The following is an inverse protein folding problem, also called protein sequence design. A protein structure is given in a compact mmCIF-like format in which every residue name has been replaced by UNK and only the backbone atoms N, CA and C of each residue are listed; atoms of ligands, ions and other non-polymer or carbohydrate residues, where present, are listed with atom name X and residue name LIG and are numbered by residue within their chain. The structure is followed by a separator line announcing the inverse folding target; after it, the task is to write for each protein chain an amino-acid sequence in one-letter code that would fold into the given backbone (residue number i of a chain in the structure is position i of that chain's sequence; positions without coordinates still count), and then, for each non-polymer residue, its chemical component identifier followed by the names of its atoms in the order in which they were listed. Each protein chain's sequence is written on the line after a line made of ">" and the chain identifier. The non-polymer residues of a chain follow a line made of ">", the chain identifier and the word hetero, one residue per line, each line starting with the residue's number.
data_IF_463004553040
#
_entry.id   IF_463004553040
#
_cell.length_a   1.000
_cell.length_b   1.000
_cell.length_c   1.000
_cell.angle_alpha   90.00
_cell.angle_beta   90.00
_cell.angle_gamma   90.00
#
_symmetry.space_group_name_H-M   'P 1'
#
loop_
_entity.id
_entity.type
_entity.pdbx_description
1 polymer ?
#
# COMPACT_ATOMS: atom_id res chain seq x y z
N UNK A 1 -6.58 -34.47 -17.37
CA UNK A 1 -6.36 -34.24 -15.75
C UNK A 1 -6.78 -35.07 -14.77
N UNK A 2 -7.99 -35.83 -14.89
CA UNK A 2 -8.74 -37.20 -14.31
C UNK A 2 -7.50 -38.43 -14.18
N UNK A 3 -6.35 -38.30 -15.18
CA UNK A 3 -4.90 -39.46 -14.72
C UNK A 3 -4.13 -39.00 -14.09
N UNK A 4 -4.16 -37.64 -14.13
CA UNK A 4 -2.70 -36.86 -13.26
C UNK A 4 -2.86 -37.30 -11.61
N UNK A 5 -4.54 -36.88 -11.48
CA UNK A 5 -4.67 -36.88 -9.71
C UNK A 5 -5.01 -38.25 -9.60
N UNK A 6 -5.04 -39.05 -10.61
CA UNK A 6 -5.17 -40.93 -10.31
C UNK A 6 -4.06 -41.71 -9.89
N UNK A 7 -3.06 -41.15 -10.56
CA UNK A 7 -1.45 -41.28 -10.63
C UNK A 7 -0.97 -40.58 -9.04
N UNK A 8 -1.54 -39.48 -8.81
CA UNK A 8 -1.22 -38.79 -7.48
C UNK A 8 -1.44 -39.82 -6.29
N UNK A 9 -2.68 -39.83 -6.09
CA UNK A 9 -3.65 -40.71 -5.47
C UNK A 9 -2.76 -42.06 -5.48
N UNK A 10 -2.29 -42.48 -6.16
CA UNK A 10 -1.97 -43.94 -7.01
C UNK A 10 -0.44 -43.76 -5.71
N UNK A 11 0.51 -42.40 -6.18
CA UNK A 11 1.89 -42.13 -5.38
C UNK A 11 1.40 -42.48 -4.06
N UNK A 12 0.53 -41.52 -3.56
CA UNK A 12 0.39 -40.89 -1.94
C UNK A 12 -0.27 -42.51 -1.38
N UNK A 13 -0.75 -43.51 -1.90
CA UNK A 13 -1.02 -44.71 -1.05
C UNK A 13 -0.05 -45.62 -1.55
N UNK A 14 0.93 -45.92 -2.54
CA UNK A 14 2.12 -46.71 -2.47
C UNK A 14 2.69 -46.14 -1.18
N UNK A 15 2.84 -44.60 -1.50
CA UNK A 15 3.75 -44.38 -0.22
C UNK A 15 3.42 -44.62 1.35
N UNK A 16 1.72 -44.51 1.34
CA UNK A 16 1.66 -44.50 3.12
C UNK A 16 1.85 -45.95 3.35
N UNK A 17 1.48 -47.36 2.09
CA UNK A 17 2.08 -48.88 2.47
C UNK A 17 3.39 -49.08 2.39
N UNK A 18 4.60 -48.17 1.94
CA UNK A 18 5.94 -47.91 1.96
C UNK A 18 5.92 -47.74 3.38
N UNK A 19 5.57 -46.36 4.09
CA UNK A 19 6.08 -45.48 5.27
C UNK A 19 5.37 -46.26 6.19
N UNK A 20 4.31 -47.19 6.51
CA UNK A 20 3.80 -47.89 7.69
C UNK A 20 4.60 -49.22 7.49
N UNK A 21 5.41 -49.43 6.42
CA UNK A 21 5.78 -50.78 6.78
C UNK A 21 7.66 -50.57 7.46
N UNK A 22 7.98 -49.33 7.15
CA UNK A 22 9.06 -48.92 7.71
C UNK A 22 9.54 -48.21 9.04
N UNK A 23 8.29 -47.83 9.50
CA UNK A 23 8.30 -46.48 10.66
C UNK A 23 9.30 -45.30 10.44
N UNK A 24 9.36 -44.34 9.32
CA UNK A 24 10.38 -43.77 9.00
C UNK A 24 9.88 -42.27 9.12
N UNK A 25 8.67 -42.08 9.00
CA UNK A 25 7.89 -40.49 9.64
C UNK A 25 7.47 -39.81 11.22
N UNK A 26 7.83 -39.02 11.87
CA UNK A 26 7.63 -38.47 13.01
C UNK A 26 5.77 -38.31 12.37
N UNK A 27 4.71 -37.96 14.06
CA UNK A 27 3.70 -37.77 13.94
C UNK A 27 3.13 -36.79 13.22
N UNK A 28 4.12 -35.81 13.39
CA UNK A 28 4.12 -34.40 12.79
C UNK A 28 3.87 -34.37 10.80
N UNK A 29 4.89 -35.53 10.23
CA UNK A 29 5.07 -35.36 8.98
C UNK A 29 3.11 -36.30 8.10
N UNK A 30 2.97 -37.10 8.97
CA UNK A 30 1.58 -37.50 8.88
C UNK A 30 0.73 -36.97 8.91
N UNK A 31 0.50 -36.08 9.79
CA UNK A 31 -0.52 -34.83 10.21
C UNK A 31 -0.39 -34.00 8.76
N UNK A 32 0.86 -33.12 8.42
CA UNK A 32 0.91 -32.80 7.08
C UNK A 32 0.70 -33.37 5.80
N UNK A 33 1.03 -34.42 5.89
CA UNK A 33 0.01 -35.02 4.61
C UNK A 33 -1.72 -35.49 4.70
N UNK A 34 -1.76 -35.74 6.11
CA UNK A 34 -3.19 -36.11 6.20
C UNK A 34 -4.20 -34.62 5.87
N UNK A 35 -3.35 -33.35 6.34
CA UNK A 35 -3.99 -31.90 6.18
C UNK A 35 -3.79 -31.99 4.52
N UNK A 36 -3.02 -31.79 3.76
CA UNK A 36 -2.72 -31.65 2.52
C UNK A 36 -3.89 -32.77 1.47
N UNK A 37 -4.34 -34.02 1.88
CA UNK A 37 -5.41 -34.66 1.19
C UNK A 37 -6.67 -33.98 1.45
N UNK A 38 -6.91 -33.72 2.63
CA UNK A 38 -8.23 -32.87 3.34
C UNK A 38 -8.56 -31.56 2.42
N UNK A 39 -7.17 -30.87 2.00
CA UNK A 39 -7.47 -30.05 1.18
C UNK A 39 -7.63 -30.47 -0.22
N UNK A 40 -6.77 -31.56 -0.93
CA UNK A 40 -7.26 -31.97 -2.08
C UNK A 40 -8.38 -32.59 -1.79
N UNK A 41 -9.03 -32.78 -1.40
CA UNK A 41 -10.63 -33.63 -1.51
C UNK A 41 -11.56 -32.26 -1.51
N UNK A 42 -11.16 -30.96 -0.64
CA UNK A 42 -11.97 -30.12 -0.66
C UNK A 42 -12.12 -29.15 -2.07
N UNK A 43 -11.17 -29.11 -2.86
CA UNK A 43 -10.32 -28.91 -4.29
C UNK A 43 -11.52 -29.50 -4.99
N UNK A 44 -11.78 -30.72 -4.99
CA UNK A 44 -12.51 -31.78 -5.52
C UNK A 44 -14.21 -31.69 -5.42
N UNK A 45 -14.22 -31.33 -4.13
CA UNK A 45 -16.07 -31.02 -4.06
C UNK A 45 -16.21 -29.43 -4.38
N UNK A 46 -15.04 -28.52 -4.71
CA UNK A 46 -15.66 -27.58 -5.26
C UNK A 46 -15.61 -27.89 -6.62
N UNK A 47 -14.68 -28.18 -6.99
CA UNK A 47 -15.10 -28.70 -8.42
C UNK A 47 -16.28 -29.43 -8.82
N UNK A 48 -16.62 -30.04 -8.24
CA UNK A 48 -17.88 -31.41 -8.60
C UNK A 48 -19.35 -30.14 -8.40
N UNK A 49 -19.17 -29.13 -7.62
CA UNK A 49 -20.35 -28.74 -7.13
C UNK A 49 -20.90 -28.13 -8.40
N UNK A 50 -22.15 -27.96 -9.09
CA UNK A 50 -22.48 -27.45 -10.01
C UNK A 50 -22.52 -25.98 -9.68
N UNK A 51 -21.55 -24.82 -10.09
CA UNK A 51 -21.50 -23.67 -9.77
C UNK A 51 -23.05 -22.92 -10.76
N UNK A 52 -23.69 -22.10 -9.55
CA UNK A 52 -24.07 -21.07 -9.98
C UNK A 52 -23.74 -20.20 -10.54
N UNK A 53 -23.76 -19.25 -11.21
CA UNK A 53 -23.47 -18.21 -11.68
C UNK A 53 -21.87 -17.62 -11.33
N UNK A 54 -21.00 -17.34 -12.09
CA UNK A 54 -19.19 -17.36 -10.88
C UNK A 54 -19.22 -16.72 -10.35
N UNK A 55 -18.66 -17.68 -8.93
CA UNK A 55 -18.63 -16.48 -7.79
C UNK A 55 -18.15 -15.19 -7.48
N UNK A 56 -18.50 -14.35 -7.43
CA UNK A 56 -17.43 -13.52 -7.79
C UNK A 56 -16.34 -13.82 -6.32
N UNK A 57 -15.32 -13.33 -7.21
CA UNK A 57 -14.14 -13.94 -6.82
C UNK A 57 -13.57 -13.13 -5.53
N UNK A 58 -14.00 -11.41 -5.49
CA UNK A 58 -13.73 -10.49 -4.50
C UNK A 58 -14.31 -11.34 -3.27
N UNK A 59 -15.53 -12.07 -2.94
CA UNK A 59 -16.34 -12.21 -1.82
C UNK A 59 -15.26 -13.05 -1.27
N UNK A 60 -14.08 -13.80 -1.64
CA UNK A 60 -13.47 -15.05 -1.15
C UNK A 60 -12.26 -14.30 -0.64
N UNK A 61 -12.14 -12.81 -1.04
CA UNK A 61 -10.83 -11.93 -0.58
C UNK A 61 -11.86 -11.05 0.72
N UNK A 62 -11.35 -11.80 1.99
CA UNK A 62 -12.21 -10.60 2.47
C UNK A 62 -10.98 -11.36 4.06
N UNK A 63 -11.45 -10.62 5.28
CA UNK A 63 -10.31 -10.40 6.79
C UNK A 63 -10.99 -11.98 7.26
N UNK A 64 -12.08 -12.60 6.78
CA UNK A 64 -11.99 -13.53 7.98
C UNK A 64 -12.05 -14.90 7.35
N UNK A 65 -10.86 -15.00 6.04
CA UNK A 65 -10.52 -15.66 5.04
C UNK A 65 -9.03 -16.45 5.56
N UNK A 66 -8.40 -17.47 5.76
CA UNK A 66 -7.14 -17.53 5.90
C UNK A 66 -6.66 -17.03 4.32
N UNK A 67 -5.13 -16.25 4.20
CA UNK A 67 -4.72 -16.28 3.19
C UNK A 67 -4.56 -17.45 2.61
N UNK A 68 -3.91 -18.77 2.99
CA UNK A 68 -3.99 -19.65 2.07
C UNK A 68 -5.30 -20.18 1.45
N UNK A 69 -6.70 -20.02 1.72
CA UNK A 69 -7.40 -20.28 1.55
C UNK A 69 -8.15 -19.32 0.00
N UNK A 70 -7.52 -18.54 0.08
CA UNK A 70 -7.79 -17.00 -0.82
C UNK A 70 -6.96 -16.99 -1.68
N UNK A 71 -5.36 -17.38 -1.82
CA UNK A 71 -4.90 -18.18 -2.68
C UNK A 71 -5.17 -19.24 -3.13
N UNK A 72 -5.80 -20.01 -2.51
CA UNK A 72 -6.34 -21.43 -3.21
C UNK A 72 -7.76 -20.76 -4.11
N UNK A 73 -8.05 -20.05 -3.47
CA UNK A 73 -9.47 -19.65 -4.47
C UNK A 73 -9.03 -19.14 -5.63
N UNK A 74 -7.95 -17.90 -5.57
CA UNK A 74 -7.79 -17.71 -6.80
C UNK A 74 -6.67 -18.66 -8.27
N UNK A 75 -6.58 -19.51 -6.81
CA UNK A 75 -5.70 -20.34 -8.02
C UNK A 75 -6.81 -21.34 -9.10
N UNK A 76 -7.67 -21.68 -7.96
CA UNK A 76 -9.04 -22.35 -8.74
C UNK A 76 -9.92 -21.71 -9.69
N UNK A 77 -9.76 -20.04 -9.54
CA UNK A 77 -10.45 -19.38 -10.07
C UNK A 77 -9.58 -19.05 -11.76
N UNK A 78 -8.21 -19.06 -11.58
CA UNK A 78 -7.21 -18.91 -12.61
C UNK A 78 -7.35 -19.83 -13.70
N UNK A 79 -7.19 -20.99 -12.65
CA UNK A 79 -7.48 -22.80 -13.76
C UNK A 79 -8.68 -22.72 -14.61
N UNK A 80 -9.78 -22.09 -14.03
CA UNK A 80 -11.15 -22.15 -14.74
C UNK A 80 -11.31 -20.69 -15.67
N UNK A 81 -9.84 -20.53 -16.17
CA UNK A 81 -9.72 -19.32 -17.04
C UNK A 81 -10.34 -17.95 -16.57
N UNK A 82 -10.34 -17.80 -15.34
CA UNK A 82 -10.58 -16.68 -14.89
C UNK A 82 -9.42 -15.43 -15.03
N UNK A 83 -9.33 -14.12 -15.48
CA UNK A 83 -8.52 -12.96 -15.30
C UNK A 83 -7.82 -12.60 -13.83
N UNK A 84 -6.43 -12.21 -13.64
CA UNK A 84 -6.10 -11.94 -12.75
C UNK A 84 -6.01 -10.53 -12.36
N UNK A 85 -6.14 -9.85 -13.47
CA UNK A 85 -6.46 -8.63 -13.07
C UNK A 85 -8.63 -8.19 -13.65
N UNK A 86 -8.80 -9.07 -13.11
CA UNK A 86 -10.29 -8.54 -12.84
C UNK A 86 -10.44 -7.79 -11.61
N UNK A 87 -11.67 -6.87 -11.98
CA UNK A 87 -11.60 -5.93 -11.29
C UNK A 87 -13.10 -5.39 -10.52
N UNK A 88 -12.87 -5.57 -9.35
CA UNK A 88 -14.69 -5.33 -8.86
C UNK A 88 -15.47 -4.02 -9.41
N UNK A 89 -16.65 -3.46 -8.28
CA UNK A 89 -17.29 -2.47 -8.91
C UNK A 89 -16.42 -1.40 -8.69
N UNK A 90 -15.65 -1.01 -7.62
CA UNK A 90 -15.00 0.13 -7.27
C UNK A 90 -14.03 0.38 -8.13
N UNK A 91 -13.65 -0.64 -8.96
CA UNK A 91 -12.39 -0.79 -9.91
C UNK A 91 -11.02 -1.53 -9.24
N UNK A 92 -11.23 -1.92 -8.13
CA UNK A 92 -10.19 -2.52 -7.06
C UNK A 92 -9.92 -4.10 -8.53
N UNK A 93 -8.51 -4.00 -8.22
CA UNK A 93 -7.86 -5.36 -8.47
C UNK A 93 -7.48 -6.21 -7.58
N UNK A 94 -7.72 -7.83 -7.92
CA UNK A 94 -7.27 -8.85 -6.82
C UNK A 94 -5.97 -8.11 -6.08
N UNK A 95 -4.95 -7.74 -6.94
CA UNK A 95 -3.49 -7.12 -6.09
C UNK A 95 -4.04 -5.87 -5.21
N UNK A 96 -4.79 -5.36 -5.71
CA UNK A 96 -5.37 -3.74 -4.93
C UNK A 96 -5.69 -4.30 -3.85
N UNK A 97 -6.68 -5.00 -4.04
CA UNK A 97 -7.44 -5.72 -2.62
C UNK A 97 -6.85 -6.23 -1.56
N UNK A 98 -5.80 -7.11 -2.11
CA UNK A 98 -4.23 -7.70 -1.19
C UNK A 98 -3.86 -7.02 -0.30
N UNK A 99 -3.30 -5.97 -1.08
CA UNK A 99 -2.79 -4.34 -0.32
C UNK A 99 -3.18 -4.01 0.49
N UNK A 100 -5.32 -3.78 -0.01
CA UNK A 100 -5.66 -2.97 0.84
C UNK A 100 -5.86 -3.62 2.53
N UNK A 101 -6.00 -4.97 2.30
CA UNK A 101 -6.07 -5.57 3.39
C UNK A 101 -4.51 -6.65 3.66
N UNK A 102 -3.60 -5.81 3.52
CA UNK A 102 -2.25 -6.02 4.47
C UNK A 102 -1.88 -6.91 3.96
N UNK A 103 -1.89 -8.29 2.99
CA UNK A 103 -1.93 -9.39 3.14
C UNK A 103 -0.67 -9.99 1.79
N UNK A 104 0.97 -9.57 2.44
CA UNK A 104 1.64 -9.39 1.73
C UNK A 104 2.27 -10.98 1.02
N UNK A 105 1.98 -12.04 1.45
CA UNK A 105 1.78 -13.26 0.89
C UNK A 105 1.06 -13.15 -0.32
N UNK A 106 -0.58 -12.99 -0.18
CA UNK A 106 -1.27 -12.62 -1.54
C UNK A 106 -0.99 -11.80 -2.45
N UNK A 107 -0.56 -11.09 -2.06
CA UNK A 107 -0.24 -9.80 -3.15
C UNK A 107 1.40 -10.65 -3.62
N UNK A 108 1.65 -10.95 -3.32
CA UNK A 108 3.08 -11.52 -3.67
C UNK A 108 2.65 -13.03 -4.54
N UNK A 109 1.87 -13.73 -4.36
CA UNK A 109 1.07 -14.55 -5.68
C UNK A 109 0.58 -14.17 -6.70
N UNK A 110 -0.09 -12.97 -6.22
CA UNK A 110 -0.62 -12.35 -7.25
C UNK A 110 -0.12 -11.38 -8.76
N UNK A 111 1.30 -11.35 -7.56
CA UNK A 111 2.20 -10.72 -8.34
C UNK A 111 2.95 -11.69 -9.53
N UNK A 112 3.11 -12.88 -9.34
CA UNK A 112 3.80 -13.80 -9.63
C UNK A 112 2.80 -14.72 -10.73
N UNK A 113 1.31 -14.38 -10.50
CA UNK A 113 0.67 -14.56 -11.53
C UNK A 113 0.63 -13.37 -12.72
N UNK A 114 1.40 -12.61 -12.94
CA UNK A 114 1.47 -11.74 -13.78
C UNK A 114 0.51 -10.81 -13.82
N UNK A 115 0.03 -10.53 -12.74
CA UNK A 115 -0.61 -8.81 -12.40
C UNK A 115 -0.42 -7.37 -12.78
N UNK A 116 -1.22 -7.14 -13.37
CA UNK A 116 -1.18 -5.62 -14.20
C UNK A 116 -1.03 -4.74 -13.05
N UNK A 117 0.16 -3.94 -12.57
CA UNK A 117 0.43 -3.22 -11.43
C UNK A 117 0.18 -1.72 -12.16
N UNK A 118 -0.40 -1.50 -13.26
CA UNK A 118 -0.40 -0.06 -14.11
C UNK A 118 -2.04 0.46 -13.72
N UNK A 119 -2.82 -1.10 -13.52
CA UNK A 119 -4.22 -0.72 -13.16
C UNK A 119 -4.99 0.58 -12.37
N UNK A 120 -5.82 1.11 -12.53
CA UNK A 120 -6.03 1.95 -11.56
C UNK A 120 -7.91 1.71 -10.88
N UNK A 121 -8.43 1.54 -9.87
CA UNK A 121 -9.75 1.74 -9.27
C UNK A 121 -10.43 3.68 -9.91
N UNK A 122 -11.77 3.54 -9.42
CA UNK A 122 -12.15 4.38 -9.64
C UNK A 122 -11.65 5.95 -9.42
N UNK A 123 -11.04 5.47 -8.17
CA UNK A 123 -9.92 6.94 -7.54
C UNK A 123 -8.76 7.02 -8.14
N UNK A 124 -8.80 7.00 -9.37
CA UNK A 124 -7.36 6.68 -9.59
C UNK A 124 -6.01 6.03 -9.24
N UNK A 125 -6.23 5.27 -8.19
CA UNK A 125 -5.00 4.53 -7.68
C UNK A 125 -4.86 3.61 -7.93
N UNK A 126 -3.83 2.96 -8.17
CA UNK A 126 -3.24 1.98 -8.61
C UNK A 126 -2.77 0.99 -7.15
N UNK A 127 -2.11 -0.18 -7.50
CA UNK A 127 -1.45 -0.97 -6.42
C UNK A 127 -0.44 -0.15 -5.27
N UNK A 128 0.74 0.64 -6.38
CA UNK A 128 1.87 1.12 -5.75
C UNK A 128 0.80 2.53 -5.03
N UNK A 129 0.13 2.82 -5.30
CA UNK A 129 -0.15 3.91 -4.73
C UNK A 129 -1.17 3.42 -3.41
N UNK A 130 -1.81 2.47 -3.27
CA UNK A 130 -2.37 1.71 -2.18
C UNK A 130 -1.01 1.32 -1.16
N UNK A 131 -0.49 0.63 -1.73
CA UNK A 131 0.88 0.10 -0.57
C UNK A 131 1.58 1.41 -0.09
N UNK A 132 1.44 2.54 -0.51
CA UNK A 132 2.23 3.86 0.78
C UNK A 132 2.30 3.87 1.86
N UNK A 133 1.66 2.81 2.33
CA UNK A 133 2.12 2.26 3.93
C UNK A 133 2.68 0.97 4.33
N UNK A 134 2.49 0.56 3.48
CA UNK A 134 3.49 -0.94 3.27
C UNK A 134 4.62 -0.97 2.61
N UNK A 135 5.82 -0.72 3.15
CA UNK A 135 7.16 -0.85 2.66
C UNK A 135 7.70 -2.19 1.86
N UNK A 136 7.10 -3.01 2.72
CA UNK A 136 7.46 -4.36 2.11
C UNK A 136 6.82 -5.29 0.79
N UNK A 137 5.42 -4.56 0.43
CA UNK A 137 4.48 -4.61 -0.58
C UNK A 137 4.68 -3.46 -1.88
N UNK A 138 5.57 -2.64 -1.07
CA UNK A 138 6.12 -1.30 -2.42
C UNK A 138 7.37 -2.19 -2.81
N UNK A 139 8.36 -2.84 -2.11
CA UNK A 139 9.05 -3.64 -2.83
C UNK A 139 8.46 -4.31 -3.78
N UNK A 140 8.01 -5.58 -2.81
CA UNK A 140 7.40 -6.80 -3.89
C UNK A 140 6.71 -5.96 -5.29
N UNK A 141 6.20 -4.90 -5.31
CA UNK A 141 5.53 -4.24 -6.61
C UNK A 141 6.74 -3.74 -7.65
N UNK A 142 7.47 -3.28 -6.83
CA UNK A 142 8.75 -2.38 -7.34
C UNK A 142 9.76 -3.42 -8.14
N UNK A 143 9.89 -4.90 -7.59
CA UNK A 143 10.24 -5.93 -8.31
C UNK A 143 10.01 -6.45 -9.47
N UNK A 144 8.27 -6.19 -9.96
CA UNK A 144 7.73 -6.80 -10.68
C UNK A 144 8.02 -5.88 -11.98
N UNK A 145 8.64 -4.59 -12.41
CA UNK A 145 8.75 -3.96 -13.31
C UNK A 145 7.49 -2.77 -13.39
N UNK A 146 7.33 -1.79 -12.52
CA UNK A 146 6.66 -1.03 -13.03
C UNK A 146 7.27 -0.11 -14.00
N UNK A 147 6.02 0.17 -14.60
CA UNK A 147 6.52 1.40 -16.27
C UNK A 147 6.16 3.15 -15.49
N UNK A 148 5.43 3.23 -14.66
CA UNK A 148 5.52 4.61 -14.23
C UNK A 148 5.24 4.46 -12.41
N UNK A 149 6.34 4.73 -12.05
CA UNK A 149 6.12 5.00 -10.49
C UNK A 149 5.90 6.07 -9.91
N UNK A 150 5.24 7.60 -10.98
CA UNK A 150 5.19 8.61 -10.65
C UNK A 150 3.32 8.63 -11.02
N UNK A 151 2.89 7.48 -11.38
CA UNK A 151 1.27 7.48 -12.05
C UNK A 151 0.41 8.20 -10.11
N UNK A 152 -0.07 8.91 -10.85
CA UNK A 152 -0.98 10.07 -9.65
C UNK A 152 -2.00 9.64 -9.77
N UNK A 153 -3.21 9.48 -8.84
CA UNK A 153 -4.44 9.29 -8.64
C UNK A 153 -5.53 10.67 -8.39
N UNK A 154 -6.48 10.35 -8.62
CA UNK A 154 -7.42 11.70 -9.28
C UNK A 154 -7.75 13.10 -8.64
N UNK A 155 -6.72 13.25 -7.40
CA UNK A 155 -6.12 14.35 -6.66
C UNK A 155 -4.52 14.50 -7.21
N UNK A 156 -4.49 13.74 -7.98
CA UNK A 156 -2.69 14.39 -8.51
C UNK A 156 -1.60 13.90 -7.42
N UNK A 157 -2.27 12.86 -6.70
CA UNK A 157 -1.08 12.59 -5.81
C UNK A 157 -0.19 11.37 -6.07
N UNK A 158 1.12 11.05 -6.14
CA UNK A 158 1.45 9.87 -6.29
C UNK A 158 1.65 8.96 -5.12
N UNK A 159 2.58 7.69 -5.31
CA UNK A 159 2.54 6.78 -3.98
C UNK A 159 3.48 7.73 -3.00
N UNK A 160 4.54 8.38 -3.65
CA UNK A 160 5.30 9.48 -2.87
C UNK A 160 4.77 10.23 -1.90
N UNK A 161 3.29 10.84 -2.27
CA UNK A 161 2.81 11.66 -1.38
C UNK A 161 2.19 10.76 -0.32
N UNK A 162 1.06 9.55 -0.92
CA UNK A 162 0.74 9.16 0.08
C UNK A 162 1.60 8.61 1.15
N UNK A 163 2.70 8.04 0.82
CA UNK A 163 3.79 7.71 1.83
C UNK A 163 4.11 9.21 2.93
N UNK A 164 3.99 10.51 2.22
CA UNK A 164 4.16 11.26 3.17
C UNK A 164 2.95 11.44 4.27
N UNK A 165 1.72 11.55 3.36
CA UNK A 165 0.61 11.97 4.12
C UNK A 165 0.33 10.99 5.44
N UNK A 166 0.42 9.33 5.10
CA UNK A 166 0.82 8.41 6.47
C UNK A 166 1.81 8.79 7.37
N UNK A 167 3.39 9.30 6.95
CA UNK A 167 4.30 9.86 7.93
C UNK A 167 5.43 8.45 7.69
N UNK A 168 5.03 7.53 6.83
CA UNK A 168 6.04 6.54 6.68
C UNK A 168 7.18 7.01 6.05
N UNK A 169 8.25 6.79 7.00
CA UNK A 169 9.67 7.24 6.52
C UNK A 169 10.45 6.12 5.73
N UNK A 170 10.22 4.73 5.70
CA UNK A 170 10.53 3.57 5.30
C UNK A 170 9.75 3.39 3.70
N UNK A 171 8.72 3.66 3.57
CA UNK A 171 7.83 3.95 2.25
C UNK A 171 8.42 5.13 1.10
N UNK A 172 9.04 6.28 2.13
CA UNK A 172 9.29 7.06 1.51
C UNK A 172 10.80 7.13 1.01
N UNK A 173 11.67 6.59 1.75
CA UNK A 173 13.03 6.04 1.23
C UNK A 173 12.75 5.55 0.21
N UNK A 174 12.26 4.19 0.19
CA UNK A 174 12.31 3.66 -0.60
C UNK A 174 11.82 4.17 -2.08
N UNK A 175 10.47 4.81 -2.20
CA UNK A 175 9.93 5.30 -3.10
C UNK A 175 10.92 6.39 -3.55
N UNK A 176 11.77 7.23 -2.98
CA UNK A 176 13.07 8.04 -3.27
C UNK A 176 13.95 7.40 -4.10
N UNK A 177 14.80 6.36 -2.88
CA UNK A 177 15.54 5.97 -3.90
C UNK A 177 15.59 4.98 -4.97
N UNK A 178 13.85 4.56 -5.15
CA UNK A 178 13.46 4.15 -6.80
C UNK A 178 13.52 5.15 -7.85
N UNK A 179 13.95 6.47 -7.55
CA UNK A 179 13.38 7.30 -8.27
C UNK A 179 11.74 8.21 -8.73
N UNK A 180 11.28 7.86 -7.39
CA UNK A 180 9.99 9.23 -7.42
C UNK A 180 10.71 10.42 -7.59
N UNK A 181 9.62 11.11 -8.03
CA UNK A 181 9.86 12.70 -8.57
C UNK A 181 9.59 13.19 -6.80
N UNK A 182 10.53 13.77 -6.52
CA UNK A 182 10.43 14.35 -5.55
C UNK A 182 9.72 15.89 -5.86
N UNK A 183 9.57 16.49 -6.74
CA UNK A 183 9.38 18.00 -7.67
C UNK A 183 7.78 18.28 -7.80
N UNK A 184 6.95 16.63 -8.34
CA UNK A 184 5.99 16.36 -8.01
C UNK A 184 4.93 17.24 -7.41
N UNK A 185 3.79 18.18 -7.93
CA UNK A 185 2.87 18.76 -6.91
C UNK A 185 1.45 18.02 -7.53
N UNK A 186 0.09 18.24 -6.60
CA UNK A 186 -1.07 17.55 -6.53
C UNK A 186 -1.96 18.41 -6.98
N UNK A 187 -3.02 18.31 -7.15
CA UNK A 187 -4.38 19.40 -8.40
C UNK A 187 -4.37 20.45 -7.16
N UNK A 188 -3.44 20.81 -6.07
CA UNK A 188 -3.97 22.27 -5.24
C UNK A 188 -2.38 22.62 -5.29
N UNK A 189 -1.37 22.29 -5.91
CA UNK A 189 0.28 22.89 -5.69
C UNK A 189 0.67 22.39 -4.65
N UNK A 190 0.06 21.38 -3.69
CA UNK A 190 1.27 20.92 -2.26
C UNK A 190 2.00 20.28 -2.93
N UNK A 191 3.42 20.24 -2.25
CA UNK A 191 4.72 19.63 -2.40
C UNK A 191 4.35 18.27 -1.31
N UNK A 192 5.48 17.35 -1.18
CA UNK A 192 5.81 16.11 -0.41
C UNK A 192 5.82 16.84 0.94
N UNK A 193 6.93 17.98 1.24
CA UNK A 193 6.98 18.17 2.68
C UNK A 193 5.90 19.17 3.20
N UNK A 194 4.78 19.62 2.48
CA UNK A 194 3.56 20.03 2.78
C UNK A 194 2.84 18.77 3.59
N UNK A 195 2.40 17.60 2.90
CA UNK A 195 2.08 15.99 3.37
C UNK A 195 2.50 15.89 4.57
N UNK A 196 4.17 15.50 4.66
CA UNK A 196 5.17 15.25 5.76
C UNK A 196 4.56 16.32 6.61
N UNK A 197 4.72 17.62 6.96
CA UNK A 197 4.44 18.17 8.21
C UNK A 197 3.13 18.06 8.23
N UNK A 198 2.17 17.71 7.61
CA UNK A 198 0.55 17.39 8.39
C UNK A 198 0.38 15.95 8.79
N UNK A 199 1.65 15.36 8.87
CA UNK A 199 1.37 13.52 9.00
C UNK A 199 2.21 13.75 10.68
N UNK A 200 2.87 14.77 10.97
CA UNK A 200 3.25 15.35 12.03
C UNK A 200 4.68 14.22 12.44
N UNK A 201 5.48 14.06 11.19
CA UNK A 201 6.85 12.95 11.57
C UNK A 201 7.46 13.75 11.34
N UNK A 202 8.24 14.03 12.87
CA UNK A 202 9.50 14.82 12.57
C UNK A 202 10.47 14.18 11.66
N UNK A 203 10.84 12.98 11.75
CA UNK A 203 11.74 12.29 11.54
C UNK A 203 12.04 12.48 9.99
N UNK A 204 10.72 12.23 9.75
CA UNK A 204 10.27 12.58 8.24
C UNK A 204 10.84 13.83 7.32
N UNK A 205 9.91 14.27 8.44
CA UNK A 205 10.55 16.06 7.96
C UNK A 205 11.39 16.37 7.79
N UNK A 206 12.52 16.10 8.71
CA UNK A 206 14.03 16.28 9.15
C UNK A 206 14.66 15.37 7.15
N UNK A 207 14.32 14.03 7.20
CA UNK A 207 15.14 13.47 6.34
C UNK A 207 14.65 14.53 4.82
N UNK A 208 13.19 14.86 4.44
CA UNK A 208 13.08 15.22 3.20
C UNK A 208 14.04 16.87 3.16
N UNK A 209 14.52 17.60 4.54
CA UNK A 209 14.48 19.31 4.43
C UNK A 209 16.26 18.47 4.69
N UNK A 210 17.16 17.81 5.37
CA UNK A 210 18.50 17.83 5.47
C UNK A 210 19.22 16.92 4.41
N UNK A 211 18.43 15.45 4.30
CA UNK A 211 19.08 14.39 3.37
C UNK A 211 18.44 14.58 1.89
N UNK A 212 17.26 15.03 1.37
CA UNK A 212 16.59 15.20 0.04
C UNK A 212 16.47 16.78 0.17
N UNK A 213 17.16 17.48 0.87
CA UNK A 213 17.46 19.08 0.39
C UNK A 213 16.09 19.69 -0.76
N UNK A 214 14.90 19.27 -0.31
CA UNK A 214 13.75 20.01 -0.84
C UNK A 214 13.61 21.54 -0.24
N UNK A 215 13.19 22.24 -1.51
CA UNK A 215 13.00 23.70 -1.04
C UNK A 215 11.61 23.32 -0.34
N UNK A 216 11.89 23.98 1.16
CA UNK A 216 11.19 24.51 2.69
C UNK A 216 10.44 25.67 2.09
N UNK A 217 10.47 26.38 1.48
CA UNK A 217 9.80 27.94 1.01
C UNK A 217 8.89 27.65 -0.30
N UNK A 218 8.67 26.50 -0.82
CA UNK A 218 7.54 26.41 -1.88
C UNK A 218 6.25 26.75 -1.83
N UNK A 219 5.44 27.39 -2.50
CA UNK A 219 3.84 27.12 -2.44
C UNK A 219 2.90 26.87 -2.97
N UNK A 220 1.75 26.54 -2.44
CA UNK A 220 0.72 25.47 -2.99
C UNK A 220 0.08 27.02 -4.32
N UNK A 221 -0.67 26.10 -4.69
CA UNK A 221 -2.02 27.21 -5.34
C UNK A 221 -2.37 28.70 -4.44
N UNK A 222 -2.44 28.16 -3.34
CA UNK A 222 -3.22 29.48 -2.14
C UNK A 222 -1.92 30.19 -1.46
N UNK A 223 -0.60 29.80 -2.14
CA UNK A 223 0.88 30.41 -1.44
C UNK A 223 1.33 30.50 0.09
N UNK A 224 0.47 29.51 0.05
CA UNK A 224 1.26 28.60 1.36
C UNK A 224 2.05 27.78 1.67
N UNK A 225 3.12 28.01 2.15
CA UNK A 225 4.36 27.09 2.25
C UNK A 225 4.15 25.78 3.48
N UNK A 226 4.99 25.17 3.83
CA UNK A 226 4.40 24.09 4.90
C UNK A 226 4.53 24.63 6.30
N UNK A 227 4.91 26.07 6.48
CA UNK A 227 4.44 26.44 8.14
C UNK A 227 3.11 26.57 8.48
N UNK A 228 2.51 26.80 6.98
CA UNK A 228 0.74 26.82 6.93
C UNK A 228 -0.11 25.43 7.60
N UNK A 229 0.63 24.64 7.54
CA UNK A 229 0.30 23.02 7.78
C UNK A 229 0.84 22.61 9.05
N UNK A 230 1.79 23.30 9.54
CA UNK A 230 2.17 22.61 11.15
C UNK A 230 0.97 22.97 11.91
N UNK A 231 1.11 21.73 12.44
CA UNK A 231 0.27 21.50 14.01
C UNK A 231 0.41 22.02 15.37
N UNK A 232 1.82 21.20 15.01
CA UNK A 232 2.17 21.23 16.15
C UNK A 232 3.83 22.09 16.66
N UNK A 233 4.15 22.50 17.82
CA UNK A 233 4.96 24.11 18.03
C UNK A 233 6.70 22.84 17.73
N UNK A 234 6.50 21.77 18.30
CA UNK A 234 8.47 21.42 17.68
C UNK A 234 8.44 21.09 16.30
N UNK A 235 7.46 21.12 15.64
CA UNK A 235 7.23 21.15 13.66
C UNK A 235 7.87 22.24 13.68
N UNK A 236 6.92 23.43 13.81
CA UNK A 236 6.89 24.73 13.65
C UNK A 236 8.53 25.81 14.19
N UNK A 237 9.40 25.07 15.13
CA UNK A 237 10.43 25.50 15.79
C UNK A 237 11.33 24.43 14.72
N UNK A 238 11.34 23.39 14.62
CA UNK A 238 11.99 22.93 13.28
C UNK A 238 12.14 23.66 12.06
N UNK A 239 11.15 23.79 11.57
CA UNK A 239 10.90 24.96 9.69
C UNK A 239 11.34 25.79 9.90
N UNK A 240 11.12 27.19 11.44
CA UNK A 240 12.03 27.78 11.86
C UNK A 240 13.26 28.08 11.62
N UNK A 241 13.56 27.27 12.24
CA UNK A 241 15.32 26.64 12.51
C UNK A 241 15.92 26.10 10.99
N UNK A 242 15.07 25.86 10.13
CA UNK A 242 16.00 25.63 8.66
C UNK A 242 15.32 26.60 7.87
N UNK A 243 15.29 28.04 8.41
CA UNK A 243 14.61 29.26 7.50
C UNK A 243 13.74 29.48 6.99
N UNK A 244 12.62 28.58 6.99
CA UNK A 244 11.12 28.54 6.65
C UNK A 244 10.88 30.37 6.65
N UNK A 245 10.02 31.10 5.60
CA UNK A 245 9.17 31.76 5.83
C UNK A 245 8.45 32.03 6.66
N UNK A 246 8.06 31.97 7.61
CA UNK A 246 7.08 32.38 8.85
C UNK A 246 6.14 33.47 8.32
N UNK A 247 7.00 34.06 7.54
CA UNK A 247 6.37 35.47 7.71
C UNK A 247 5.75 35.40 6.25
N UNK A 248 5.53 34.91 5.32
CA UNK A 248 4.88 34.61 4.28
C UNK A 248 3.23 34.76 4.37
N UNK A 249 2.51 35.54 3.32
CA UNK A 249 1.26 35.40 3.51
C UNK A 249 0.89 34.86 2.27
N UNK A 250 -0.45 34.21 2.53
CA UNK A 250 -1.34 33.45 1.41
C UNK A 250 -1.88 34.36 0.30
N UNK A 251 -2.55 33.79 -0.56
CA UNK A 251 -3.22 34.38 -1.66
C UNK A 251 -4.15 35.23 -1.47
N UNK A 252 -5.01 35.48 -0.51
CA UNK A 252 -6.18 36.62 0.46
C UNK A 252 -5.05 37.07 1.70
N UNK A 253 -3.89 37.18 1.97
CA UNK A 253 -2.95 37.97 2.47
C UNK A 253 -3.25 37.74 4.10
N UNK A 254 -3.31 36.47 4.23
CA UNK A 254 -3.36 36.02 5.68
C UNK A 254 -1.80 35.04 5.87
N UNK A 255 -1.16 35.40 7.38
CA UNK A 255 -0.21 35.08 7.40
C UNK A 255 -0.41 33.31 8.13
N UNK A 256 0.42 32.32 8.30
CA UNK A 256 0.05 31.44 9.04
C UNK A 256 -0.16 31.28 10.12
N UNK A 257 -0.20 31.76 10.91
CA UNK A 257 -0.47 32.13 12.92
C UNK A 257 -1.97 32.58 12.36
N UNK A 258 -2.48 33.09 11.64
CA UNK A 258 -4.14 33.77 11.48
C UNK A 258 -4.85 32.68 10.92
N UNK A 259 -4.26 31.65 9.93
CA UNK A 259 -4.81 30.75 9.37
C UNK A 259 -4.84 29.63 10.12
N UNK A 260 -4.16 29.32 11.11
CA UNK A 260 -3.49 28.47 12.48
C UNK A 260 -4.67 28.40 13.44
N UNK A 261 -4.73 29.69 13.68
CA UNK A 261 -5.67 30.40 14.58
C UNK A 261 -7.00 30.34 14.21
N UNK A 262 -7.66 30.43 12.99
CA UNK A 262 -9.12 30.00 12.76
C UNK A 262 -8.97 28.73 12.53
N UNK A 263 -8.26 27.73 12.78
CA UNK A 263 -8.37 26.22 12.78
C UNK A 263 -8.55 26.03 13.88
N UNK A 264 -8.36 26.41 14.93
CA UNK A 264 -8.46 26.29 16.49
C UNK A 264 -6.56 26.14 16.81
N UNK A 265 -5.70 26.21 16.17
CA UNK A 265 -4.59 25.94 16.71
C UNK A 265 -3.96 27.25 17.46
N UNK A 266 -4.28 27.53 18.37
CA UNK A 266 -4.22 28.71 19.48
C UNK A 266 -2.89 29.08 19.81
N UNK A 267 -2.69 28.02 20.36
CA UNK A 267 -1.18 27.61 21.22
C UNK A 267 0.33 27.68 20.09
N UNK A 268 -0.34 27.31 19.13
CA UNK A 268 0.89 27.56 18.02
C UNK A 268 1.08 29.17 17.17
N UNK A 269 -0.39 29.69 16.91
CA UNK A 269 -0.56 30.60 16.53
C UNK A 269 -0.19 31.76 17.00
N UNK A 270 -0.35 31.48 19.01
CA UNK A 270 0.13 32.35 19.54
C UNK A 270 1.74 32.58 19.50
N UNK A 271 2.11 31.09 19.22
CA UNK A 271 4.32 31.05 19.29
C UNK A 271 4.47 32.09 17.96
N UNK A 272 3.27 31.36 16.39
CA UNK A 272 4.53 32.23 15.88
C UNK A 272 4.09 33.87 15.86
N UNK A 273 2.98 34.43 16.02
CA UNK A 273 3.04 35.60 16.13
C UNK A 273 3.68 36.27 17.21
N UNK A 274 4.11 35.82 17.96
CA UNK A 274 5.06 36.24 18.92
C UNK A 274 6.50 36.18 18.14
N UNK A 275 7.08 36.00 16.97
CA UNK A 275 8.52 35.74 16.42
C UNK A 275 8.04 37.01 15.57
N UNK A 276 7.14 37.50 15.31
CA UNK A 276 6.96 38.34 13.84
C UNK A 276 7.12 40.10 15.00
N UNK A 277 7.22 40.01 16.43
CA UNK A 277 7.34 41.31 17.22
C UNK A 277 8.59 41.60 17.48
N UNK A 278 9.12 40.50 17.05
CA UNK A 278 11.36 40.64 17.30
C UNK A 278 11.85 41.19 16.35
#
# INVERSE_FOLDING_TARGET
>A
MRIYFLIIIYIVLIFQNYIYSNSLLEENDYNQIIETIEEEKKIEEIQNSNIPEKPNIFDKINNRESVRNMILNISLYLENGGDINVADNEGNTLLMKSVYLGYYDLADYILLNNADTSLTNNNGENALILSADYPYIINLILNNNIYNLDSADNKGKTALFHACEFGNLNSVRILIKSGSDINKRDIFGKTILMYAVESENLELIKYLIEDIEVDINEKDDWGQNAIFFATKINIARYLIYKDIDYSATNSIGLKAYEVLKYNGYNNLSTYLKKLEKK
#
